data_IF_795691694770
#
_entry.id   IF_795691694770
#
_cell.length_a   1.000
_cell.length_b   1.000
_cell.length_c   1.000
_cell.angle_alpha   90.00
_cell.angle_beta   90.00
_cell.angle_gamma   90.00
#
_symmetry.space_group_name_H-M   'P 1'
#
loop_
_entity.id
_entity.type
_entity.pdbx_description
1 polymer ?
#
# COMPACT_ATOMS: atom_id res chain seq x y z
N UNK A 1 18.47 -42.59 -13.22
CA UNK A 1 17.36 -42.17 -12.73
C UNK A 1 17.13 -41.64 -11.45
N UNK A 2 16.21 -40.59 -11.23
CA UNK A 2 16.85 -39.76 -9.55
C UNK A 2 15.92 -41.00 -8.63
N UNK A 3 16.65 -41.08 -7.62
CA UNK A 3 16.07 -42.01 -6.65
C UNK A 3 15.30 -41.21 -5.89
N UNK A 4 14.54 -41.23 -5.36
CA UNK A 4 13.21 -40.72 -4.69
C UNK A 4 12.75 -39.70 -5.78
N UNK A 5 11.90 -39.58 -6.56
CA UNK A 5 11.40 -38.53 -7.10
C UNK A 5 10.38 -37.46 -6.51
N UNK A 6 9.20 -38.18 -6.00
CA UNK A 6 8.37 -37.51 -4.62
C UNK A 6 9.30 -37.10 -3.28
N UNK A 7 10.06 -37.31 -3.14
CA UNK A 7 11.00 -36.49 -2.49
C UNK A 7 11.39 -34.78 -2.67
N UNK A 8 11.93 -35.34 -3.86
CA UNK A 8 12.45 -34.24 -4.53
C UNK A 8 11.14 -33.09 -4.96
N UNK A 9 10.24 -33.61 -5.19
CA UNK A 9 8.94 -32.82 -5.57
C UNK A 9 8.11 -31.98 -4.65
N UNK A 10 8.10 -32.63 -3.66
CA UNK A 10 7.90 -32.39 -2.01
C UNK A 10 8.61 -31.07 -1.54
N UNK A 11 10.02 -31.23 -2.05
CA UNK A 11 11.27 -29.88 -1.27
C UNK A 11 10.36 -28.91 -2.54
N UNK A 12 10.51 -29.37 -3.48
CA UNK A 12 10.34 -28.14 -4.85
C UNK A 12 9.23 -27.45 -4.32
N UNK A 13 8.18 -28.40 -3.88
CA UNK A 13 6.78 -27.42 -3.35
C UNK A 13 7.34 -26.38 -2.42
N UNK A 14 7.32 -27.02 -1.32
CA UNK A 14 8.31 -26.17 -0.14
C UNK A 14 8.36 -24.92 -0.65
N UNK A 15 9.55 -25.16 -1.43
CA UNK A 15 10.55 -24.08 -1.79
C UNK A 15 9.73 -22.94 -2.40
N UNK A 16 8.69 -23.35 -3.43
CA UNK A 16 8.15 -22.54 -4.33
C UNK A 16 6.87 -22.05 -3.68
N UNK A 17 6.47 -22.28 -2.53
CA UNK A 17 5.43 -22.05 -1.48
C UNK A 17 6.24 -21.02 -0.70
N UNK A 18 7.53 -21.13 -0.38
CA UNK A 18 7.98 -19.85 0.63
C UNK A 18 8.52 -18.37 -0.43
N UNK A 19 8.95 -19.13 -1.90
CA UNK A 19 9.58 -18.04 -2.55
C UNK A 19 8.04 -17.29 -3.34
N UNK A 20 7.03 -18.11 -3.20
CA UNK A 20 5.86 -17.03 -3.44
C UNK A 20 5.19 -16.59 -2.75
N UNK A 21 5.26 -16.94 -1.13
CA UNK A 21 4.88 -16.26 0.41
C UNK A 21 5.79 -14.92 0.01
N UNK A 22 6.79 -15.02 0.07
CA UNK A 22 8.31 -14.25 -0.29
C UNK A 22 8.08 -13.10 -0.65
N UNK A 23 7.66 -13.47 -1.55
CA UNK A 23 7.44 -12.33 -3.50
C UNK A 23 6.95 -11.86 -2.48
N UNK A 24 5.28 -12.10 -2.57
CA UNK A 24 3.58 -11.62 -2.11
C UNK A 24 3.95 -10.57 -1.53
N UNK A 25 4.36 -10.26 0.04
CA UNK A 25 5.10 -9.71 1.05
C UNK A 25 5.75 -8.45 0.00
N UNK A 26 7.25 -8.93 -0.50
CA UNK A 26 7.75 -8.06 -1.03
C UNK A 26 6.76 -6.96 -1.96
N UNK A 27 5.91 -7.57 -2.95
CA UNK A 27 5.08 -6.89 -3.95
C UNK A 27 4.20 -6.20 -3.09
N UNK A 28 3.52 -6.32 -1.94
CA UNK A 28 2.27 -5.48 -0.75
C UNK A 28 3.38 -4.63 -0.18
N UNK A 29 5.12 -4.68 0.34
CA UNK A 29 5.46 -3.54 0.73
C UNK A 29 5.70 -2.32 -0.19
N UNK A 30 6.39 -3.14 -1.60
CA UNK A 30 6.29 -1.91 -2.63
C UNK A 30 5.32 -1.06 -3.27
N UNK A 31 3.69 -1.89 -3.27
CA UNK A 31 2.32 -1.38 -3.38
C UNK A 31 2.29 -0.23 -1.70
N UNK A 32 2.47 -0.25 -0.69
CA UNK A 32 2.27 0.71 0.25
C UNK A 32 3.38 1.56 0.18
N UNK A 33 4.64 1.34 -0.39
CA UNK A 33 5.35 2.33 -0.55
C UNK A 33 4.92 3.52 -1.46
N UNK A 34 4.33 3.12 -2.60
CA UNK A 34 3.61 4.06 -4.20
C UNK A 34 2.24 4.11 -3.29
N UNK A 35 1.20 4.02 -2.56
CA UNK A 35 0.54 4.67 -1.64
C UNK A 35 1.29 5.25 -0.68
N UNK A 36 1.89 5.31 0.09
CA UNK A 36 2.80 6.75 0.57
C UNK A 36 3.19 7.71 0.01
N UNK A 37 4.04 7.41 -1.34
CA UNK A 37 4.46 8.45 -1.84
C UNK A 37 3.05 9.38 -2.63
N UNK A 38 2.28 8.91 -2.94
CA UNK A 38 0.85 9.59 -3.47
C UNK A 38 0.47 10.52 -3.00
N UNK A 39 0.00 9.81 -1.72
CA UNK A 39 -0.41 10.53 -0.68
C UNK A 39 0.69 11.92 -0.07
N UNK A 40 1.62 11.55 0.28
CA UNK A 40 2.50 12.94 0.24
C UNK A 40 2.21 13.80 -0.98
N UNK A 41 2.64 13.18 -2.18
CA UNK A 41 2.08 14.14 -3.31
C UNK A 41 0.71 14.72 -3.12
N UNK A 42 -0.17 14.25 -3.09
CA UNK A 42 -1.53 14.97 -2.70
C UNK A 42 -1.12 15.92 -1.63
N UNK A 43 -1.07 15.59 0.01
CA UNK A 43 -0.65 16.43 0.32
C UNK A 43 0.14 17.77 0.22
N UNK A 44 0.90 17.82 -0.28
CA UNK A 44 1.96 18.93 -0.72
C UNK A 44 1.14 19.74 -1.50
N UNK A 45 0.55 19.06 -2.78
CA UNK A 45 -0.32 19.90 -3.44
C UNK A 45 -1.97 20.89 -2.67
N UNK A 46 -2.05 20.22 -1.94
CA UNK A 46 -3.30 20.64 -1.14
C UNK A 46 -3.00 21.52 -0.41
N UNK A 47 -1.87 21.95 0.24
CA UNK A 47 -0.62 22.36 0.84
C UNK A 47 -0.37 23.96 0.35
N UNK A 48 0.13 23.76 -0.93
CA UNK A 48 0.69 24.70 -1.74
C UNK A 48 -0.48 25.61 -2.31
N UNK A 49 -1.27 24.73 -2.48
CA UNK A 49 -2.48 26.14 -2.54
C UNK A 49 -3.69 26.52 -1.62
N UNK A 50 -2.99 26.88 -0.22
CA UNK A 50 -3.92 27.62 0.99
C UNK A 50 -5.65 28.11 0.63
N UNK A 51 -6.09 28.86 -0.80
CA UNK A 51 -6.66 29.01 -1.13
C UNK A 51 -7.95 27.88 -1.60
N UNK A 52 -7.31 26.75 -1.70
CA UNK A 52 -7.93 25.66 -1.64
C UNK A 52 -9.20 25.31 -0.89
N UNK A 53 -9.01 25.60 0.08
CA UNK A 53 -9.01 24.65 1.62
C UNK A 53 -10.53 24.84 1.90
N UNK A 54 -11.38 26.41 0.82
CA UNK A 54 -12.81 26.85 1.03
C UNK A 54 -13.33 26.32 -0.67
N UNK A 55 -12.22 25.16 -1.40
CA UNK A 55 -12.68 24.69 -2.70
C UNK A 55 -13.16 23.41 -2.57
N UNK A 56 -13.70 23.03 -4.14
CA UNK A 56 -14.07 21.18 -3.48
C UNK A 56 -12.85 20.72 -4.78
N UNK A 57 -12.50 19.36 -4.21
CA UNK A 57 -11.47 18.98 -4.66
C UNK A 57 -11.91 17.61 -5.46
N UNK A 58 -11.56 16.62 -6.22
CA UNK A 58 -12.00 15.59 -6.88
C UNK A 58 -11.25 14.62 -6.36
N UNK A 59 -12.00 13.81 -5.76
CA UNK A 59 -10.71 12.25 -5.69
C UNK A 59 -11.63 10.96 -5.90
N UNK A 60 -10.52 10.24 -6.22
CA UNK A 60 -10.64 9.09 -7.14
C UNK A 60 -11.39 7.87 -6.31
N UNK A 61 -12.32 7.40 -5.75
CA UNK A 61 -12.19 6.19 -4.90
C UNK A 61 -12.58 4.88 -5.83
N UNK A 62 -11.68 4.20 -6.10
CA UNK A 62 -11.79 3.16 -7.13
C UNK A 62 -12.18 3.25 -8.56
N UNK A 63 -13.38 2.78 -8.88
CA UNK A 63 -13.48 3.43 -9.96
C UNK A 63 -14.33 4.54 -10.30
N UNK A 64 -14.24 5.33 -9.01
CA UNK A 64 -15.68 6.01 -9.29
C UNK A 64 -14.71 7.58 -8.75
N UNK A 65 -15.26 9.09 -9.70
CA UNK A 65 -14.57 10.33 -9.06
C UNK A 65 -16.06 11.08 -7.84
N UNK A 66 -15.60 11.42 -7.00
CA UNK A 66 -16.26 11.99 -5.49
C UNK A 66 -15.65 13.64 -5.90
N UNK A 67 -16.57 14.63 -5.45
CA UNK A 67 -15.78 15.90 -4.80
C UNK A 67 -16.33 16.08 -3.81
N UNK A 68 -15.00 16.37 -3.03
CA UNK A 68 -15.72 16.27 -1.42
C UNK A 68 -14.85 17.64 -0.76
N UNK A 69 -15.22 18.60 -0.34
CA UNK A 69 -14.38 19.65 0.43
C UNK A 69 -13.08 19.35 0.57
N UNK A 70 -12.46 20.25 0.39
CA UNK A 70 -11.10 20.08 0.69
C UNK A 70 -10.55 19.68 1.53
N UNK A 71 -11.04 20.18 2.46
CA UNK A 71 -11.02 19.86 4.21
C UNK A 71 -10.96 18.32 4.85
N UNK A 72 -12.08 18.23 3.94
CA UNK A 72 -12.46 16.50 4.29
C UNK A 72 -11.35 16.00 3.22
N UNK A 73 -10.94 16.06 1.93
CA UNK A 73 -9.65 14.80 1.45
C UNK A 73 -8.67 15.43 2.03
N UNK A 74 -8.05 15.91 2.56
CA UNK A 74 -6.64 16.38 3.46
C UNK A 74 -7.04 15.74 4.22
N UNK A 75 -8.19 15.88 5.38
CA UNK A 75 -8.14 14.36 6.78
C UNK A 75 -8.44 13.29 6.25
N UNK A 76 -8.86 12.51 5.07
CA UNK A 76 -8.92 11.45 5.11
C UNK A 76 -7.20 11.01 4.09
N UNK A 77 -6.64 12.07 3.56
CA UNK A 77 -5.31 11.69 2.89
C UNK A 77 -4.28 11.30 4.58
N UNK A 78 -4.60 12.24 4.99
CA UNK A 78 -3.86 11.95 6.59
C UNK A 78 -4.36 10.84 7.63
N UNK A 79 -5.78 10.17 7.62
CA UNK A 79 -5.76 9.44 8.30
C UNK A 79 -5.33 7.70 7.36
N UNK A 80 -5.24 7.65 5.84
CA UNK A 80 -4.70 6.96 5.50
C UNK A 80 -3.28 6.48 5.16
N UNK A 81 -2.45 7.75 5.99
CA UNK A 81 -1.44 7.79 5.49
C UNK A 81 -0.88 7.05 7.20
N UNK A 82 -1.71 7.51 8.10
CA UNK A 82 -1.20 6.83 9.81
C UNK A 82 -1.87 5.15 9.76
N UNK A 83 -2.89 4.88 8.62
CA UNK A 83 -2.96 3.62 9.05
C UNK A 83 -1.75 2.58 8.29
N UNK A 84 -1.48 3.25 7.12
CA UNK A 84 -0.18 1.87 6.60
C UNK A 84 1.08 2.29 7.47
N UNK A 85 1.07 3.78 7.90
CA UNK A 85 2.57 3.39 9.20
C UNK A 85 2.49 2.33 10.27
N UNK A 86 0.48 2.57 10.47
CA UNK A 86 0.41 1.26 11.64
C UNK A 86 0.50 -0.10 11.07
N UNK A 87 0.94 -0.32 9.94
CA UNK A 87 0.71 -1.56 9.41
C UNK A 87 1.90 -2.00 9.63
N UNK A 88 3.28 -1.05 8.68
CA UNK A 88 4.49 -0.85 8.69
C UNK A 88 4.81 -1.16 9.80
N UNK A 89 4.62 -0.52 11.37
CA UNK A 89 5.31 -0.68 12.49
C UNK A 89 4.80 -2.39 13.01
N UNK A 90 3.57 -2.39 12.77
CA UNK A 90 3.30 -4.11 13.11
C UNK A 90 3.90 -5.41 12.70
N UNK A 91 3.91 -4.84 11.19
CA UNK A 91 5.52 -5.57 10.13
C UNK A 91 6.72 -6.23 10.91
N UNK A 92 6.99 -4.64 11.68
CA UNK A 92 8.58 -4.54 11.73
C UNK A 92 9.06 -5.37 13.09
N UNK A 93 7.31 -5.66 14.25
CA UNK A 93 7.32 -6.20 15.19
C UNK A 93 7.44 -7.77 15.32
N UNK A 94 6.74 -8.38 13.93
CA UNK A 94 6.33 -9.51 13.52
C UNK A 94 7.91 -10.06 13.07
N UNK A 95 8.89 -9.45 12.60
CA UNK A 95 10.15 -9.55 11.92
C UNK A 95 11.43 -9.78 13.27
#
# INVERSE_FOLDING_TARGET
>A
MALYPEIVEKHFEKIEKIAEETLSDQQEIRCLDKRCNKNREALRQLQTNPNCLSSKSWVCVGNLFIRLPTHEVKKNIEQDMLDVSLIEYSDKLKS
#
